data_IF_380831046199
#
_entry.id   IF_380831046199
#
_cell.length_a   1.000
_cell.length_b   1.000
_cell.length_c   1.000
_cell.angle_alpha   90.00
_cell.angle_beta   90.00
_cell.angle_gamma   90.00
#
_symmetry.space_group_name_H-M   'P 1'
#
loop_
_entity.id
_entity.type
_entity.pdbx_description
1 polymer ?
#
# COMPACT_ATOMS: atom_id res chain seq x y z
N UNK A 1 19.75 -29.93 4.02
CA UNK A 1 18.73 -29.96 5.13
C UNK A 1 19.07 -28.74 5.77
N UNK A 2 18.62 -27.60 4.62
CA UNK A 2 18.53 -26.11 5.70
C UNK A 2 17.82 -25.90 6.58
N UNK A 3 17.85 -25.96 7.93
CA UNK A 3 17.56 -25.06 8.45
C UNK A 3 16.98 -23.35 7.96
N UNK A 4 15.55 -23.23 7.72
CA UNK A 4 15.18 -22.09 7.49
C UNK A 4 15.33 -21.16 8.96
N UNK A 5 16.00 -20.30 8.84
CA UNK A 5 15.58 -19.44 9.86
C UNK A 5 14.21 -18.70 10.37
N UNK A 6 13.38 -19.19 11.40
CA UNK A 6 12.11 -18.20 11.40
C UNK A 6 12.18 -17.17 11.92
N UNK A 7 13.29 -16.36 11.73
CA UNK A 7 13.20 -15.09 12.09
C UNK A 7 12.58 -13.88 11.22
N UNK A 8 11.58 -14.37 10.70
CA UNK A 8 10.86 -12.81 9.87
C UNK A 8 9.90 -12.19 11.38
N UNK A 9 10.80 -11.67 12.14
CA UNK A 9 10.13 -11.56 13.34
C UNK A 9 9.53 -9.55 12.94
N UNK A 10 8.05 -10.23 12.96
CA UNK A 10 6.82 -8.66 12.06
C UNK A 10 6.93 -7.44 14.05
N UNK A 11 8.35 -7.34 14.09
CA UNK A 11 8.42 -5.98 15.28
C UNK A 11 8.38 -5.18 14.56
N UNK A 12 7.32 -4.15 14.47
CA UNK A 12 7.23 -2.57 13.78
C UNK A 12 7.35 -2.00 14.63
N UNK A 13 8.00 -2.27 16.06
CA UNK A 13 8.95 -1.42 17.23
C UNK A 13 9.40 -2.11 18.03
N UNK A 14 10.04 -1.51 18.93
CA UNK A 14 11.04 -2.04 20.01
C UNK A 14 10.55 -1.15 21.32
N UNK A 15 9.79 -1.82 22.05
CA UNK A 15 9.38 -1.27 23.24
C UNK A 15 9.29 -2.30 24.52
N UNK A 16 10.24 -2.52 25.45
CA UNK A 16 9.89 -3.68 26.46
C UNK A 16 9.67 -2.55 27.73
N UNK A 17 9.14 -3.49 28.42
CA UNK A 17 8.43 -3.18 29.61
C UNK A 17 9.64 -2.60 30.58
N UNK A 18 9.59 -2.32 31.67
CA UNK A 18 10.37 -1.05 32.26
C UNK A 18 9.80 -0.19 33.06
N UNK A 19 10.55 0.57 34.43
CA UNK A 19 10.68 1.55 34.96
C UNK A 19 11.07 2.86 34.40
N UNK A 20 9.82 3.58 34.74
CA UNK A 20 10.13 5.26 34.69
C UNK A 20 10.34 5.98 35.72
N UNK A 21 11.92 6.48 36.16
CA UNK A 21 11.83 7.27 37.42
C UNK A 21 11.63 8.75 37.20
N UNK A 22 11.03 9.53 37.96
CA UNK A 22 10.72 11.16 37.91
C UNK A 22 11.19 11.40 38.99
N UNK A 23 12.50 12.57 38.70
CA UNK A 23 13.52 12.77 39.79
C UNK A 23 12.78 13.44 40.25
N UNK A 24 13.31 13.44 42.21
CA UNK A 24 12.67 14.54 43.26
C UNK A 24 12.96 16.36 42.32
N UNK A 25 11.14 16.77 42.77
CA UNK A 25 11.61 18.06 42.32
C UNK A 25 10.96 18.50 40.58
N UNK A 26 11.25 17.42 39.66
CA UNK A 26 10.68 17.39 38.41
C UNK A 26 8.95 16.94 38.43
N UNK A 27 8.13 17.35 37.28
CA UNK A 27 7.34 16.85 37.35
C UNK A 27 6.72 16.18 36.04
N UNK A 28 7.75 15.77 35.03
CA UNK A 28 7.59 15.23 33.62
C UNK A 28 8.76 14.08 33.78
N UNK A 29 8.21 12.85 32.63
CA UNK A 29 9.74 12.27 32.51
C UNK A 29 9.14 11.40 31.19
N UNK A 30 10.06 10.68 30.23
CA UNK A 30 9.94 10.27 28.78
C UNK A 30 10.24 8.86 28.90
N UNK A 31 8.71 8.14 27.93
CA UNK A 31 8.69 6.62 27.26
C UNK A 31 8.79 7.15 25.83
N UNK A 32 10.00 6.44 25.20
CA UNK A 32 10.17 6.45 23.85
C UNK A 32 9.94 5.35 23.51
N UNK A 33 9.00 5.11 22.45
CA UNK A 33 8.82 3.95 21.48
C UNK A 33 9.79 4.03 20.35
N UNK A 34 10.93 3.31 20.29
CA UNK A 34 12.14 3.18 19.23
C UNK A 34 11.95 1.67 18.18
N UNK A 35 12.57 2.08 17.46
CA UNK A 35 12.66 0.76 16.49
C UNK A 35 11.75 0.80 15.34
N UNK A 36 10.80 2.27 15.19
CA UNK A 36 9.81 2.20 13.96
C UNK A 36 10.47 1.61 12.75
N UNK A 37 9.82 1.01 11.93
CA UNK A 37 9.95 0.44 10.85
C UNK A 37 9.40 0.78 9.53
N UNK A 38 9.41 1.79 8.57
CA UNK A 38 8.81 1.74 7.36
C UNK A 38 9.66 0.63 6.10
N UNK A 39 9.10 -0.45 6.23
CA UNK A 39 9.42 -1.46 5.20
C UNK A 39 9.06 -1.64 3.58
N UNK A 40 7.92 -0.97 3.55
CA UNK A 40 7.12 -0.84 2.18
C UNK A 40 6.67 -1.62 2.19
N UNK A 41 5.74 -2.61 3.01
CA UNK A 41 4.24 -3.61 3.15
C UNK A 41 3.35 -2.80 3.63
N UNK A 42 2.58 -2.96 3.21
CA UNK A 42 1.04 -2.48 3.41
C UNK A 42 0.27 -3.26 4.23
N UNK A 43 0.33 -3.20 5.59
CA UNK A 43 -0.10 -3.47 6.81
C UNK A 43 -1.38 -3.48 7.68
N UNK A 44 -1.89 -2.31 7.04
CA UNK A 44 -2.77 -1.03 7.82
C UNK A 44 -2.12 -0.84 9.32
N UNK A 45 -2.57 0.45 9.95
CA UNK A 45 -2.05 0.85 10.92
C UNK A 45 -2.39 0.24 12.27
N UNK A 46 -1.38 -0.13 13.22
CA UNK A 46 -1.58 -0.99 14.39
C UNK A 46 -1.01 -0.20 15.63
N UNK A 47 -1.57 -0.82 16.53
CA UNK A 47 -1.25 -0.29 17.93
C UNK A 47 -0.47 -0.60 18.77
N UNK A 48 -0.03 0.60 19.78
CA UNK A 48 0.96 -0.22 21.55
C UNK A 48 0.16 0.64 22.24
N UNK A 49 0.17 -0.37 22.70
CA UNK A 49 -0.53 0.28 24.33
C UNK A 49 -0.13 -0.03 25.34
N UNK A 50 0.44 1.33 26.01
CA UNK A 50 1.12 1.03 27.48
C UNK A 50 0.39 1.41 28.94
N UNK A 51 0.47 0.58 29.49
CA UNK A 51 -0.16 0.68 31.01
C UNK A 51 0.68 1.03 32.07
N UNK A 52 0.40 2.26 32.78
CA UNK A 52 1.06 2.34 33.77
C UNK A 52 0.71 1.78 35.10
N UNK A 53 1.49 0.85 36.11
CA UNK A 53 0.90 0.41 37.19
C UNK A 53 2.14 0.07 38.88
N UNK A 54 1.57 -0.25 39.54
CA UNK A 54 2.63 -0.27 40.95
C UNK A 54 3.01 1.12 41.66
N UNK A 55 2.36 2.19 41.38
CA UNK A 55 3.54 3.44 41.68
C UNK A 55 3.97 3.71 43.07
N UNK A 56 4.94 4.11 43.38
CA UNK A 56 5.63 4.48 44.66
C UNK A 56 5.56 5.86 45.05
N UNK A 57 5.19 6.35 46.31
CA UNK A 57 4.97 7.73 46.28
C UNK A 57 4.35 8.61 45.17
N UNK A 58 3.22 8.06 44.60
CA UNK A 58 2.01 8.44 44.54
C UNK A 58 1.09 7.81 44.25
N UNK A 59 -0.26 7.95 42.63
CA UNK A 59 -1.03 7.39 42.95
C UNK A 59 -1.07 7.55 41.51
N UNK A 60 -2.05 6.69 40.58
CA UNK A 60 -2.37 6.84 38.99
C UNK A 60 -3.32 7.59 39.31
N UNK A 61 -3.58 8.44 38.34
CA UNK A 61 -4.97 9.17 37.68
C UNK A 61 -5.36 8.11 36.52
N UNK A 62 -6.53 8.71 35.95
CA UNK A 62 -7.72 8.17 34.69
C UNK A 62 -6.79 7.43 33.66
N UNK A 63 -5.82 8.10 33.30
CA UNK A 63 -5.20 8.47 31.89
C UNK A 63 -3.60 7.40 32.27
N UNK A 64 -4.14 6.07 32.86
CA UNK A 64 -2.86 5.29 32.99
C UNK A 64 -2.99 4.23 32.09
N UNK A 65 -3.42 4.38 31.04
CA UNK A 65 -3.32 3.28 29.46
C UNK A 65 -2.99 4.49 28.25
N UNK A 66 -1.86 4.68 27.70
CA UNK A 66 -1.67 5.49 26.48
C UNK A 66 -2.05 4.36 25.21
N UNK A 67 -2.41 4.31 24.35
CA UNK A 67 -2.97 3.35 23.07
C UNK A 67 -1.74 4.75 21.91
N UNK A 68 -0.66 4.02 21.42
CA UNK A 68 0.07 4.61 20.37
C UNK A 68 0.00 3.72 18.99
N UNK A 69 -0.58 4.77 17.85
CA UNK A 69 -1.01 4.05 16.86
C UNK A 69 0.30 4.55 15.80
N UNK A 70 0.62 3.54 15.04
CA UNK A 70 1.61 3.40 14.38
C UNK A 70 1.10 3.55 12.48
N UNK A 71 1.09 4.42 11.90
CA UNK A 71 0.25 4.75 10.97
C UNK A 71 1.01 4.17 9.38
N UNK A 72 0.32 3.61 8.44
CA UNK A 72 0.38 3.04 7.78
C UNK A 72 1.17 4.24 6.90
N UNK A 73 2.46 4.35 6.01
CA UNK A 73 2.28 5.58 5.28
C UNK A 73 1.31 5.52 3.97
N UNK A 74 0.14 6.57 3.43
CA UNK A 74 -0.02 6.07 2.27
C UNK A 74 0.76 6.80 1.01
N UNK A 75 1.23 5.74 0.58
CA UNK A 75 1.95 5.51 -0.76
C UNK A 75 0.62 5.20 -2.13
N UNK A 76 0.22 6.31 -2.86
CA UNK A 76 -0.68 6.06 -3.40
C UNK A 76 -0.35 5.67 -4.74
N UNK A 77 -0.26 4.16 -5.70
CA UNK A 77 0.41 3.72 -7.18
C UNK A 77 0.14 4.82 -7.96
N UNK A 78 1.38 5.54 -8.49
CA UNK A 78 1.38 5.76 -10.13
C UNK A 78 0.43 4.82 -10.89
N UNK A 79 -0.40 5.41 -11.41
CA UNK A 79 -0.96 4.93 -13.16
C UNK A 79 -0.13 5.30 -14.75
N UNK A 80 0.61 4.75 -14.85
CA UNK A 80 1.47 5.46 -15.89
C UNK A 80 1.35 3.87 -17.21
N UNK A 81 1.36 3.97 -18.50
CA UNK A 81 1.08 3.36 -19.87
C UNK A 81 3.16 2.78 -19.65
N UNK A 82 2.57 1.42 -19.65
CA UNK A 82 3.86 0.58 -20.00
C UNK A 82 5.46 0.82 -21.17
N UNK A 83 4.90 1.56 -22.35
CA UNK A 83 5.40 1.92 -23.05
C UNK A 83 4.80 3.18 -23.54
N UNK A 84 5.53 4.08 -23.36
CA UNK A 84 5.46 5.97 -24.39
C UNK A 84 5.35 5.76 -25.38
N UNK A 85 5.51 5.09 -26.34
CA UNK A 85 4.89 5.07 -27.70
C UNK A 85 4.90 3.69 -28.70
N UNK A 86 4.09 3.21 -29.69
CA UNK A 86 3.85 2.33 -29.90
C UNK A 86 3.49 2.33 -31.74
N UNK A 87 3.90 1.50 -33.04
CA UNK A 87 3.78 1.99 -33.93
C UNK A 87 2.98 0.38 -34.53
N UNK A 88 2.15 0.41 -35.40
CA UNK A 88 1.68 -0.69 -35.98
C UNK A 88 1.18 -0.11 -38.06
N UNK A 89 0.86 -1.32 -38.81
CA UNK A 89 0.82 -0.90 -40.14
C UNK A 89 -1.45 -0.51 -40.19
N UNK A 90 -1.63 -0.13 -41.29
CA UNK A 90 -2.67 0.25 -41.63
C UNK A 90 -3.71 -1.24 -42.03
N UNK A 91 -2.42 -1.79 -42.60
CA UNK A 91 -3.02 -3.65 -42.51
C UNK A 91 -3.91 -4.33 -41.82
N UNK A 92 -4.12 -4.09 -40.43
CA UNK A 92 -4.12 -4.67 -39.34
C UNK A 92 -5.12 -3.66 -38.62
N UNK A 93 -6.15 -4.56 -37.99
CA UNK A 93 -7.90 -4.74 -38.10
C UNK A 93 -7.80 -3.84 -37.34
N UNK A 94 -6.99 -4.53 -35.68
CA UNK A 94 -6.86 -3.64 -34.01
C UNK A 94 -5.60 -3.76 -34.00
N UNK A 95 -5.09 -2.90 -32.81
CA UNK A 95 -4.16 -2.74 -31.82
C UNK A 95 -4.34 -2.50 -30.28
N UNK A 96 -4.48 -3.89 -29.50
CA UNK A 96 -4.13 -3.51 -28.27
C UNK A 96 -2.73 -2.66 -28.19
N UNK A 97 -3.22 -1.82 -27.12
CA UNK A 97 -2.28 -0.47 -26.77
C UNK A 97 -1.50 -1.32 -25.30
N UNK A 98 -0.18 -1.07 -25.21
CA UNK A 98 0.28 -1.68 -24.10
C UNK A 98 -0.42 -1.55 -22.43
N UNK A 99 -0.28 -2.43 -21.63
CA UNK A 99 -1.01 -2.03 -20.39
C UNK A 99 -0.64 -1.03 -19.74
N UNK A 100 -2.10 0.19 -19.37
CA UNK A 100 -1.97 1.37 -18.77
C UNK A 100 -1.69 0.25 -17.19
N UNK A 101 -1.12 0.30 -16.09
CA UNK A 101 -0.44 -0.67 -14.90
C UNK A 101 -0.18 0.71 -13.89
N UNK A 102 -0.65 -0.12 -12.49
CA UNK A 102 -0.21 0.80 -11.38
C UNK A 102 1.05 0.17 -11.08
N UNK A 103 2.22 1.70 -10.75
CA UNK A 103 3.08 1.22 -9.81
C UNK A 103 3.38 -0.24 -8.80
N UNK A 104 2.32 -0.20 -8.00
CA UNK A 104 2.02 -1.35 -6.99
C UNK A 104 0.42 -1.97 -6.95
N UNK A 105 0.30 -3.16 -6.59
CA UNK A 105 -1.11 -3.56 -6.73
C UNK A 105 -2.00 -2.05 -5.20
N UNK A 106 -2.87 -1.72 -6.18
CA UNK A 106 -3.89 -1.33 -4.77
C UNK A 106 -5.19 -1.94 -4.02
N UNK A 107 -5.97 -1.61 -3.35
CA UNK A 107 -6.77 -1.81 -2.08
C UNK A 107 -8.01 -1.80 -2.96
N UNK A 108 -7.93 -0.50 -3.84
CA UNK A 108 -9.26 0.38 -3.93
C UNK A 108 -9.04 0.70 -5.57
N UNK A 109 -10.24 1.17 -6.00
CA UNK A 109 -10.28 0.81 -7.51
C UNK A 109 -9.16 1.93 -7.85
N UNK A 110 -8.57 2.20 -9.06
CA UNK A 110 -8.18 3.25 -9.54
C UNK A 110 -8.75 3.59 -10.62
N UNK A 111 -9.15 4.86 -11.08
CA UNK A 111 -9.25 5.60 -12.26
C UNK A 111 -8.86 6.63 -12.83
N UNK A 112 -8.45 7.16 -13.96
CA UNK A 112 -7.99 8.01 -14.93
C UNK A 112 -9.11 7.88 -16.03
N UNK A 113 -9.08 9.42 -16.08
CA UNK A 113 -9.57 10.33 -17.42
C UNK A 113 -8.39 10.13 -18.30
N UNK A 114 -8.76 9.85 -19.69
CA UNK A 114 -7.80 9.97 -20.51
C UNK A 114 -8.40 10.98 -22.02
N UNK A 115 -7.37 11.73 -22.66
CA UNK A 115 -7.64 12.24 -24.05
C UNK A 115 -7.06 11.38 -24.77
N UNK A 116 -7.77 11.89 -26.42
CA UNK A 116 -6.94 11.05 -27.91
C UNK A 116 -6.76 12.52 -28.59
N UNK A 117 -5.80 12.78 -28.79
CA UNK A 117 -5.18 13.84 -29.75
C UNK A 117 -3.96 13.06 -30.79
N UNK A 118 -3.80 13.93 -31.91
CA UNK A 118 -2.89 13.10 -32.93
C UNK A 118 -3.47 13.71 -34.28
N UNK A 119 -2.82 13.43 -35.09
CA UNK A 119 -2.63 13.32 -37.22
C UNK A 119 -4.04 12.62 -37.03
N UNK A 120 -4.38 11.43 -36.35
CA UNK A 120 -5.33 10.22 -37.08
C UNK A 120 -6.96 11.04 -36.27
N UNK A 121 -7.81 10.48 -37.53
CA UNK A 121 -9.03 10.94 -37.73
C UNK A 121 -10.40 9.78 -36.69
N UNK A 122 -10.44 10.05 -35.66
CA UNK A 122 -11.14 9.11 -34.51
C UNK A 122 -12.83 8.72 -35.54
N UNK A 123 -13.83 8.44 -35.31
CA UNK A 123 -14.64 8.07 -35.70
C UNK A 123 -15.39 6.98 -36.67
N UNK A 124 -13.87 5.99 -37.16
CA UNK A 124 -14.01 5.30 -38.10
C UNK A 124 -13.06 5.44 -39.63
N UNK A 125 -12.51 6.62 -39.25
CA UNK A 125 -11.60 7.10 -40.66
C UNK A 125 -10.22 6.89 -40.36
N UNK A 126 -9.90 6.70 -39.53
CA UNK A 126 -8.56 6.00 -39.40
C UNK A 126 -8.63 5.08 -38.07
N UNK A 127 -9.45 5.58 -36.96
CA UNK A 127 -9.63 4.25 -36.08
C UNK A 127 -11.27 4.23 -35.26
N UNK A 128 -10.95 3.16 -34.74
CA UNK A 128 -12.55 3.52 -33.67
C UNK A 128 -12.45 3.06 -32.75
N UNK A 129 -12.82 3.62 -31.50
CA UNK A 129 -12.44 2.85 -29.70
C UNK A 129 -13.44 1.81 -29.56
N UNK A 130 -13.24 0.77 -29.36
CA UNK A 130 -13.85 -0.03 -28.58
C UNK A 130 -14.09 -0.09 -27.24
N UNK A 131 -14.80 0.15 -26.74
CA UNK A 131 -15.63 0.31 -25.22
C UNK A 131 -15.46 -0.92 -24.51
N UNK A 132 -14.69 -1.25 -24.27
CA UNK A 132 -14.42 -2.79 -23.09
C UNK A 132 -13.85 -2.27 -22.77
N UNK A 133 -14.24 -1.17 -21.01
CA UNK A 133 -13.24 -0.44 -20.00
C UNK A 133 -13.30 -1.99 -19.07
N UNK A 134 -12.37 -3.08 -19.22
CA UNK A 134 -12.06 -3.78 -18.15
C UNK A 134 -11.71 -3.18 -16.58
N UNK A 135 -12.49 -3.25 -15.61
CA UNK A 135 -11.57 -2.45 -14.38
C UNK A 135 -10.40 -3.48 -14.67
N UNK A 136 -9.38 -2.71 -13.29
CA UNK A 136 -8.81 -3.51 -13.10
C UNK A 136 -8.69 -4.59 -12.08
N UNK A 137 -9.63 -5.13 -12.54
CA UNK A 137 -10.02 -6.68 -11.35
C UNK A 137 -9.01 -8.00 -11.25
N UNK A 138 -8.47 -7.73 -9.70
CA UNK A 138 -7.98 -8.76 -9.13
C UNK A 138 -7.21 -9.95 -10.10
N UNK A 139 -5.94 -9.81 -10.59
CA UNK A 139 -5.10 -11.23 -11.11
C UNK A 139 -5.39 -11.98 -10.06
N UNK A 140 -6.17 -12.80 -10.44
CA UNK A 140 -6.40 -13.96 -9.86
C UNK A 140 -5.59 -15.40 -10.53
N UNK A 141 -4.35 -15.78 -10.01
CA UNK A 141 -3.17 -16.84 -10.54
C UNK A 141 -3.83 -18.52 -10.66
N UNK A 142 -5.09 -18.59 -10.92
CA UNK A 142 -5.52 -19.64 -10.54
C UNK A 142 -6.84 -20.57 -12.19
N UNK A 143 -4.98 -20.38 -13.04
CA UNK A 143 -5.42 -21.43 -13.68
C UNK A 143 -6.98 -21.73 -14.39
N UNK A 144 -7.31 -21.09 -15.14
CA UNK A 144 -8.56 -21.30 -15.87
C UNK A 144 -8.33 -21.08 -17.37
N UNK A 145 -7.87 -21.27 -18.31
CA UNK A 145 -8.63 -21.26 -19.67
C UNK A 145 -9.59 -20.71 -19.77
N UNK A 146 -9.57 -19.65 -20.26
CA UNK A 146 -11.67 -19.22 -20.85
C UNK A 146 -10.93 -19.23 -22.43
N UNK A 147 -11.31 -19.91 -23.19
CA UNK A 147 -11.09 -19.72 -24.80
C UNK A 147 -13.16 -19.51 -24.34
N UNK A 148 -12.85 -18.59 -25.43
CA UNK A 148 -14.44 -18.11 -26.11
C UNK A 148 -14.91 -18.03 -27.24
N UNK A 149 -14.85 -19.39 -28.09
CA UNK A 149 -15.09 -19.25 -28.95
C UNK A 149 -14.95 -18.74 -30.56
N UNK A 150 -14.71 -18.88 -31.35
CA UNK A 150 -14.68 -18.58 -32.52
C UNK A 150 -15.48 -17.21 -33.16
#
# INVERSE_FOLDING_TARGET
MQLRNRNRFWYRYTLADGTLTISAGSSTGTITVAGIVNDGTTEGSETVILSLSSPSNATLGSDDVHTFTILEPQVAPDIQFANASSSGAESVSSKVLNPVQLSESSGSDATINYAITGTATGSGTDFTLLTAQQPFSRFNINNDYYCWNC
#
